data_IF_203070065373
#
_entry.id   IF_203070065373
#
_cell.length_a   1.000
_cell.length_b   1.000
_cell.length_c   1.000
_cell.angle_alpha   90.00
_cell.angle_beta   90.00
_cell.angle_gamma   90.00
#
_symmetry.space_group_name_H-M   'P 1'
#
loop_
_entity.id
_entity.type
_entity.pdbx_description
1 polymer ?
#
# COMPACT_ATOMS: atom_id res chain seq x y z
N UNK A 1 -27.83 -28.29 -43.68
CA UNK A 1 -27.85 -29.06 -44.93
C UNK A 1 -26.35 -28.66 -45.81
N UNK A 2 -25.39 -29.52 -45.70
CA UNK A 2 -24.59 -29.90 -46.78
C UNK A 2 -23.46 -29.03 -46.60
N UNK A 3 -22.29 -29.04 -46.63
CA UNK A 3 -20.57 -29.32 -46.86
C UNK A 3 -20.12 -29.18 -47.81
N UNK A 4 -19.15 -28.39 -48.36
CA UNK A 4 -18.12 -29.41 -49.64
C UNK A 4 -17.53 -27.77 -49.49
N UNK A 5 -16.08 -27.88 -49.65
CA UNK A 5 -14.78 -28.47 -49.81
C UNK A 5 -14.23 -28.19 -51.18
N UNK A 6 -12.64 -28.28 -51.00
CA UNK A 6 -11.80 -27.84 -52.06
C UNK A 6 -11.53 -28.16 -53.53
N UNK A 7 -10.65 -27.92 -54.31
CA UNK A 7 -9.39 -28.21 -54.27
C UNK A 7 -8.37 -27.32 -55.07
N UNK A 8 -7.22 -27.93 -54.64
CA UNK A 8 -5.57 -26.75 -54.65
C UNK A 8 -4.81 -27.44 -56.23
N UNK A 9 -4.21 -26.55 -57.03
CA UNK A 9 -2.95 -26.76 -57.35
C UNK A 9 -2.02 -26.28 -58.69
N UNK A 10 -1.13 -26.38 -59.41
CA UNK A 10 0.17 -25.70 -59.02
C UNK A 10 0.83 -25.45 -60.19
N UNK A 11 2.24 -25.06 -60.67
CA UNK A 11 3.00 -24.15 -60.64
C UNK A 11 3.94 -23.84 -61.73
N UNK A 12 4.69 -22.39 -61.83
CA UNK A 12 5.46 -22.65 -62.78
C UNK A 12 6.76 -21.51 -61.71
N UNK A 13 7.91 -21.17 -62.34
CA UNK A 13 9.45 -20.73 -62.00
C UNK A 13 10.07 -19.95 -63.09
N UNK A 14 10.88 -18.95 -62.30
CA UNK A 14 12.30 -18.07 -62.63
C UNK A 14 12.35 -17.57 -63.86
N UNK A 15 13.54 -16.70 -64.08
CA UNK A 15 14.88 -16.17 -63.76
C UNK A 15 15.54 -15.04 -63.49
N UNK A 16 17.00 -15.41 -62.59
CA UNK A 16 17.63 -14.77 -62.44
C UNK A 16 18.42 -13.34 -62.91
N UNK A 17 19.10 -12.39 -62.19
CA UNK A 17 20.24 -12.07 -62.39
C UNK A 17 20.90 -10.73 -62.29
N UNK A 18 21.88 -10.87 -61.14
CA UNK A 18 23.67 -9.96 -61.29
C UNK A 18 23.55 -8.59 -60.58
N UNK A 19 24.14 -8.41 -59.86
CA UNK A 19 25.78 -7.25 -59.38
C UNK A 19 25.08 -6.08 -58.25
N UNK A 20 25.80 -5.83 -57.49
CA UNK A 20 26.70 -5.46 -56.35
C UNK A 20 27.30 -3.90 -57.46
N UNK A 21 27.01 -2.59 -56.88
CA UNK A 21 28.59 -2.50 -55.71
C UNK A 21 28.93 -1.55 -55.01
N UNK A 22 29.41 -1.51 -53.99
CA UNK A 22 29.83 -0.82 -52.91
C UNK A 22 30.41 0.69 -53.31
N UNK A 23 30.17 1.71 -52.56
CA UNK A 23 31.29 2.85 -52.57
C UNK A 23 30.59 3.79 -51.27
N UNK A 24 30.56 3.53 -49.95
CA UNK A 24 31.92 4.34 -49.12
C UNK A 24 31.39 5.65 -49.27
N UNK A 25 31.18 6.32 -48.34
CA UNK A 25 31.15 7.47 -47.59
C UNK A 25 31.21 7.51 -45.92
N UNK A 26 31.97 8.06 -45.48
CA UNK A 26 32.07 8.40 -43.75
C UNK A 26 31.76 9.87 -43.80
N UNK A 27 31.07 10.17 -42.87
CA UNK A 27 31.46 11.40 -41.99
C UNK A 27 31.65 10.96 -40.11
N UNK A 28 33.02 11.64 -40.09
CA UNK A 28 33.44 11.39 -38.56
C UNK A 28 32.98 12.42 -37.44
N UNK A 29 31.91 11.65 -36.75
CA UNK A 29 31.94 12.22 -35.37
C UNK A 29 31.72 11.33 -33.83
N UNK A 30 32.95 11.71 -33.13
CA UNK A 30 33.27 11.82 -32.09
C UNK A 30 32.89 10.87 -31.13
N UNK A 31 33.50 9.76 -30.34
CA UNK A 31 33.31 9.13 -29.47
C UNK A 31 33.28 9.80 -28.42
N UNK A 32 31.77 9.87 -27.44
CA UNK A 32 31.71 9.94 -25.70
C UNK A 32 31.42 8.99 -25.25
N UNK A 33 31.54 8.06 -24.50
CA UNK A 33 31.42 7.35 -24.20
C UNK A 33 30.03 6.39 -23.42
N UNK A 34 29.11 5.99 -23.92
CA UNK A 34 27.91 5.49 -23.90
C UNK A 34 28.70 4.15 -22.69
N UNK A 35 27.92 4.35 -21.35
CA UNK A 35 28.52 3.42 -20.02
C UNK A 35 27.43 1.86 -20.52
N UNK A 36 27.10 1.22 -20.00
CA UNK A 36 26.19 -0.11 -20.20
C UNK A 36 24.58 0.26 -20.68
N UNK A 37 23.89 0.75 -21.22
CA UNK A 37 22.36 0.56 -21.53
C UNK A 37 21.69 -0.41 -20.54
N UNK A 38 21.57 -0.50 -19.38
CA UNK A 38 20.97 -1.16 -18.58
C UNK A 38 19.83 -1.44 -19.49
N UNK A 39 19.82 -2.36 -20.10
CA UNK A 39 18.53 -2.61 -21.06
C UNK A 39 17.34 -2.99 -19.26
N UNK A 40 16.32 -1.80 -18.98
CA UNK A 40 15.53 -2.39 -17.97
C UNK A 40 14.44 -3.10 -18.96
N UNK A 41 14.46 -4.28 -18.99
CA UNK A 41 13.77 -5.02 -19.54
C UNK A 41 11.75 -5.06 -19.26
N UNK A 42 11.08 -4.85 -20.06
CA UNK A 42 9.98 -4.93 -19.52
C UNK A 42 9.51 -5.94 -18.65
N UNK A 43 9.26 -5.51 -17.51
CA UNK A 43 8.67 -6.75 -16.49
C UNK A 43 7.50 -7.37 -16.64
N UNK A 44 6.95 -7.78 -17.54
CA UNK A 44 5.79 -8.33 -17.45
C UNK A 44 5.14 -9.15 -16.20
N UNK A 45 4.83 -8.88 -15.09
CA UNK A 45 4.79 -9.45 -13.69
C UNK A 45 4.41 -10.94 -14.02
N UNK A 46 4.38 -12.22 -14.31
CA UNK A 46 3.72 -13.27 -13.58
C UNK A 46 3.68 -13.21 -11.94
N UNK A 47 2.72 -12.13 -11.47
CA UNK A 47 2.62 -12.30 -9.76
C UNK A 47 1.82 -13.28 -9.05
N UNK A 48 1.50 -14.54 -10.02
CA UNK A 48 0.73 -15.21 -9.07
C UNK A 48 1.49 -16.88 -9.28
N UNK A 49 3.13 -16.80 -8.94
CA UNK A 49 3.82 -18.09 -9.19
C UNK A 49 4.03 -17.96 -7.11
N UNK A 50 4.12 -19.52 -6.73
CA UNK A 50 4.41 -19.27 -5.25
C UNK A 50 5.66 -19.33 -5.15
N UNK A 51 6.57 -18.76 -4.72
CA UNK A 51 8.27 -18.74 -4.82
C UNK A 51 8.52 -20.03 -3.32
N UNK A 52 7.74 -20.62 -2.52
CA UNK A 52 8.60 -21.67 -2.01
C UNK A 52 8.29 -23.10 -3.42
N UNK A 53 7.26 -23.60 -3.93
CA UNK A 53 6.66 -24.40 -4.81
C UNK A 53 7.13 -24.04 -6.30
N UNK A 54 7.11 -23.13 -6.76
CA UNK A 54 7.08 -22.81 -7.85
C UNK A 54 5.87 -23.37 -9.15
N UNK A 55 4.65 -23.42 -8.60
CA UNK A 55 3.63 -23.57 -9.33
C UNK A 55 2.96 -22.05 -9.52
N UNK A 56 3.11 -22.12 -10.27
CA UNK A 56 2.02 -21.38 -11.29
C UNK A 56 0.48 -21.31 -11.18
N UNK A 57 -0.66 -20.43 -10.30
CA UNK A 57 -1.83 -19.84 -10.26
C UNK A 57 -2.44 -19.05 -11.24
N UNK A 58 -3.78 -19.40 -11.11
CA UNK A 58 -4.83 -18.90 -12.10
C UNK A 58 -5.01 -17.37 -12.20
N UNK A 59 -4.88 -17.02 -10.29
CA UNK A 59 -4.69 -15.40 -10.61
C UNK A 59 -4.53 -15.33 -9.24
N UNK A 60 -4.13 -13.93 -8.54
CA UNK A 60 -3.49 -13.54 -7.09
C UNK A 60 -4.48 -14.18 -6.07
N UNK A 61 -5.86 -14.39 -6.21
CA UNK A 61 -6.67 -14.78 -5.31
C UNK A 61 -6.10 -16.03 -4.95
N UNK A 62 -5.77 -16.91 -5.73
CA UNK A 62 -5.60 -18.26 -6.13
C UNK A 62 -4.22 -18.62 -5.15
N UNK A 63 -3.37 -17.82 -5.31
CA UNK A 63 -1.72 -17.80 -4.84
C UNK A 63 -2.16 -17.56 -3.51
N UNK A 64 -2.40 -16.10 -2.99
CA UNK A 64 -3.12 -15.99 -1.45
C UNK A 64 -3.93 -16.86 -1.19
N UNK A 65 -4.77 -17.60 -1.18
CA UNK A 65 -5.28 -18.30 -0.82
C UNK A 65 -4.22 -19.90 -0.84
N UNK A 66 -3.38 -20.71 -1.27
CA UNK A 66 -2.68 -21.26 -1.50
C UNK A 66 -1.78 -20.84 -0.25
N UNK A 67 -1.37 -19.77 -0.33
CA UNK A 67 -0.16 -19.59 0.83
C UNK A 67 -0.51 -19.69 2.11
N UNK A 68 -2.00 -19.39 2.48
CA UNK A 68 -2.31 -19.20 3.78
C UNK A 68 -3.43 -21.03 3.77
N UNK A 69 -3.42 -21.63 3.26
CA UNK A 69 -3.89 -22.71 3.40
C UNK A 69 -3.01 -24.01 3.13
N UNK A 70 -2.05 -23.58 2.35
CA UNK A 70 -0.96 -24.95 1.77
C UNK A 70 0.24 -25.07 3.13
N UNK A 71 0.55 -26.01 3.35
CA UNK A 71 1.74 -26.29 4.58
C UNK A 71 3.14 -26.36 3.39
N UNK A 72 3.98 -25.64 3.09
CA UNK A 72 5.03 -26.11 2.76
C UNK A 72 6.41 -26.89 3.11
N UNK A 73 6.12 -26.81 4.58
CA UNK A 73 6.74 -27.15 5.61
C UNK A 73 6.95 -28.42 6.38
N UNK A 74 8.25 -29.05 6.81
CA UNK A 74 8.16 -30.66 6.79
C UNK A 74 7.19 -31.12 8.13
N UNK A 75 6.49 -31.84 8.09
CA UNK A 75 6.93 -32.95 7.28
C UNK A 75 6.58 -32.76 5.65
N UNK A 76 5.67 -31.92 5.56
CA UNK A 76 5.51 -32.10 3.96
C UNK A 76 6.25 -31.38 3.29
N UNK A 77 6.22 -31.21 2.11
CA UNK A 77 7.09 -30.48 1.21
C UNK A 77 6.36 -30.08 -0.26
N UNK A 78 7.19 -29.75 -1.16
CA UNK A 78 6.78 -28.73 -2.41
C UNK A 78 5.81 -29.60 -3.19
N UNK A 79 5.46 -31.44 -3.62
CA UNK A 79 5.29 -32.17 -4.12
C UNK A 79 3.96 -32.09 -3.15
N UNK A 80 3.78 -32.77 -1.77
CA UNK A 80 2.80 -33.13 -1.41
C UNK A 80 2.71 -32.09 -0.14
N UNK A 81 1.40 -31.39 -0.20
CA UNK A 81 1.53 -30.33 1.08
C UNK A 81 -0.53 -30.63 1.46
N UNK A 82 -0.01 -30.33 2.52
CA UNK A 82 -1.05 -30.35 3.90
C UNK A 82 -2.04 -29.15 3.79
N UNK A 83 -3.13 -29.33 3.75
CA UNK A 83 -4.46 -28.25 3.69
C UNK A 83 -4.60 -28.09 5.63
N UNK A 84 -4.29 -26.86 5.63
CA UNK A 84 -4.73 -26.36 7.33
C UNK A 84 -5.78 -26.39 7.63
N UNK A 85 -6.48 -26.53 6.39
CA UNK A 85 -8.13 -26.36 6.85
C UNK A 85 -8.83 -27.51 7.63
N UNK A 86 -8.74 -28.56 6.62
CA UNK A 86 -9.23 -29.86 6.13
C UNK A 86 -8.36 -30.91 6.90
N UNK A 87 -7.10 -30.44 6.88
CA UNK A 87 -5.78 -31.97 7.38
C UNK A 87 -5.54 -32.52 5.99
N UNK A 88 -6.36 -32.69 5.10
CA UNK A 88 -6.14 -33.36 4.00
C UNK A 88 -4.64 -33.27 3.54
N UNK A 89 -3.87 -34.16 3.00
CA UNK A 89 -2.37 -34.30 2.24
C UNK A 89 -3.33 -34.24 1.19
N UNK A 90 -2.63 -33.13 0.12
CA UNK A 90 -3.16 -32.64 -1.24
C UNK A 90 -1.87 -32.72 -1.91
N UNK A 91 -1.93 -33.42 -3.59
CA UNK A 91 -0.83 -33.54 -4.27
C UNK A 91 -0.68 -31.86 -4.98
N UNK A 92 0.58 -31.01 -5.34
CA UNK A 92 0.34 -29.92 -5.66
C UNK A 92 0.08 -30.09 -7.33
N UNK A 93 -0.43 -30.81 -8.18
CA UNK A 93 -1.33 -30.85 -9.48
C UNK A 93 -2.35 -30.48 -8.72
N UNK A 94 -2.71 -31.24 -7.57
CA UNK A 94 -4.65 -31.12 -7.77
C UNK A 94 -5.20 -30.26 -6.54
N UNK A 95 -3.87 -28.88 -6.15
CA UNK A 95 -4.06 -28.70 -4.91
C UNK A 95 -5.09 -26.93 -5.40
N UNK A 96 -5.05 -26.66 -7.40
CA UNK A 96 -6.05 -25.52 -7.31
C UNK A 96 -7.52 -26.39 -7.17
N UNK A 97 -7.90 -27.19 -7.20
CA UNK A 97 -9.11 -28.38 -7.21
C UNK A 97 -9.04 -28.14 -5.73
N UNK A 98 -8.66 -28.27 -4.77
CA UNK A 98 -9.00 -28.46 -3.33
C UNK A 98 -10.01 -27.48 -2.73
N UNK A 99 -11.22 -28.39 -2.71
CA UNK A 99 -12.05 -27.30 -2.12
C UNK A 99 -11.86 -26.39 -1.13
N UNK A 100 -11.16 -26.33 -0.07
CA UNK A 100 -10.88 -25.54 0.78
C UNK A 100 -10.08 -24.54 0.24
N UNK A 101 -9.31 -24.37 -1.07
CA UNK A 101 -8.78 -23.59 -1.50
C UNK A 101 -9.67 -22.91 -2.81
N UNK A 102 -10.65 -23.76 -3.18
CA UNK A 102 -11.20 -22.82 -3.85
C UNK A 102 -12.25 -21.91 -3.39
N UNK A 103 -13.18 -22.45 -2.28
CA UNK A 103 -13.18 -21.54 -1.61
C UNK A 103 -12.90 -20.03 -1.06
N UNK A 104 -11.92 -20.29 -0.76
CA UNK A 104 -11.03 -19.47 -0.15
C UNK A 104 -10.20 -18.14 -1.32
N UNK A 105 -10.29 -18.87 -2.16
CA UNK A 105 -9.56 -18.02 -3.21
C UNK A 105 -11.09 -17.23 -3.37
N UNK A 106 -12.44 -17.81 -3.91
CA UNK A 106 -13.81 -17.37 -4.12
C UNK A 106 -13.94 -15.95 -3.44
N UNK A 107 -13.67 -16.47 -2.21
CA UNK A 107 -14.06 -15.19 -1.08
C UNK A 107 -13.09 -13.99 -1.14
N UNK A 108 -11.86 -14.07 -1.69
CA UNK A 108 -10.84 -13.33 -2.01
C UNK A 108 -11.31 -12.75 -3.41
N UNK A 109 -11.79 -13.24 -4.27
CA UNK A 109 -11.77 -12.29 -5.67
C UNK A 109 -13.43 -11.37 -5.11
N UNK A 110 -13.94 -12.10 -4.31
CA UNK A 110 -15.16 -10.99 -4.14
C UNK A 110 -14.85 -10.15 -3.04
N UNK A 111 -14.03 -10.26 -2.11
CA UNK A 111 -13.41 -8.76 -1.22
C UNK A 111 -12.80 -7.77 -2.19
N UNK A 112 -12.20 -8.24 -3.60
CA UNK A 112 -11.62 -7.62 -4.84
C UNK A 112 -12.24 -7.08 -5.59
N UNK A 113 -13.71 -7.30 -5.93
CA UNK A 113 -14.52 -6.65 -6.72
C UNK A 113 -15.08 -5.42 -6.85
N UNK A 114 -15.09 -4.61 -7.93
CA UNK A 114 -15.46 -3.28 -7.39
C UNK A 114 -16.68 -2.92 -7.27
N UNK A 115 -17.58 -3.88 -6.65
CA UNK A 115 -18.61 -3.83 -6.13
C UNK A 115 -18.55 -3.82 -4.63
N UNK A 116 -17.65 -4.76 -3.93
CA UNK A 116 -16.66 -4.62 -2.68
C UNK A 116 -16.12 -2.97 -2.44
N UNK A 117 -15.26 -2.67 -3.31
CA UNK A 117 -14.67 -1.64 -3.28
C UNK A 117 -14.95 -0.50 -3.86
N UNK A 118 -16.59 -0.27 -2.89
CA UNK A 118 -17.66 0.97 -3.91
C UNK A 118 -16.49 2.63 -2.91
N UNK A 119 -16.46 3.51 -3.99
CA UNK A 119 -15.77 4.72 -3.46
C UNK A 119 -14.22 4.36 -2.95
N UNK A 120 -13.92 2.95 -3.87
CA UNK A 120 -11.72 2.70 -3.65
C UNK A 120 -11.95 1.94 -2.48
N UNK A 121 -10.38 1.30 -2.72
CA UNK A 121 -9.36 0.38 -1.63
C UNK A 121 -10.09 1.40 -0.31
N UNK A 122 -9.78 0.79 0.96
CA UNK A 122 -9.90 1.14 2.37
C UNK A 122 -8.33 1.67 2.80
N UNK A 123 -7.79 1.87 1.63
CA UNK A 123 -6.06 2.34 2.09
C UNK A 123 -6.10 3.60 1.35
N UNK A 124 -7.03 4.59 0.70
CA UNK A 124 -6.99 5.63 0.26
C UNK A 124 -7.72 6.68 0.98
N UNK A 125 -7.01 7.51 0.61
CA UNK A 125 -7.97 8.78 1.89
C UNK A 125 -8.56 9.76 0.66
N UNK A 126 -9.72 10.25 1.33
CA UNK A 126 -10.42 10.72 0.37
C UNK A 126 -10.47 12.44 0.68
N UNK A 127 -9.25 13.25 1.77
CA UNK A 127 -9.23 14.34 2.02
C UNK A 127 -7.82 14.81 1.00
N UNK A 128 -6.97 13.79 1.20
CA UNK A 128 -5.42 14.02 0.24
C UNK A 128 -5.59 13.42 -1.12
N UNK A 129 -6.52 13.88 -2.21
CA UNK A 129 -6.54 13.46 -2.79
C UNK A 129 -6.03 11.84 -3.65
N UNK A 130 -7.03 11.08 -2.96
CA UNK A 130 -6.93 9.77 -3.09
C UNK A 130 -5.69 9.25 -2.84
N UNK A 131 -4.46 10.10 -1.87
CA UNK A 131 -3.26 9.44 -0.98
C UNK A 131 -3.27 8.17 -0.94
N UNK A 132 -2.69 7.09 -0.88
CA UNK A 132 -2.46 6.11 -0.99
C UNK A 132 -1.68 5.76 0.19
N UNK A 133 -2.27 5.25 1.17
CA UNK A 133 -1.83 4.74 2.48
C UNK A 133 -1.21 3.17 2.41
N UNK A 134 -0.04 2.84 2.76
CA UNK A 134 0.31 1.63 2.72
C UNK A 134 -0.28 0.56 3.50
N UNK A 135 -1.75 0.52 4.18
CA UNK A 135 -2.33 -0.05 5.14
C UNK A 135 -3.50 0.87 5.51
N UNK A 136 -4.74 -0.06 5.75
CA UNK A 136 -6.32 0.55 6.14
C UNK A 136 -6.22 0.91 7.39
N UNK A 137 -5.01 0.45 8.33
CA UNK A 137 -4.43 0.74 10.04
C UNK A 137 -4.08 2.39 9.40
N UNK A 138 -3.17 2.52 8.60
CA UNK A 138 -2.45 3.58 8.28
C UNK A 138 -3.07 4.59 7.88
N UNK A 139 -3.95 4.67 6.99
CA UNK A 139 -5.50 5.03 6.60
C UNK A 139 -6.32 5.61 8.12
N UNK A 140 -6.48 4.96 8.80
CA UNK A 140 -6.82 5.08 10.18
C UNK A 140 -6.32 6.15 10.85
N UNK A 141 -5.26 6.08 11.08
CA UNK A 141 -4.34 6.83 11.51
C UNK A 141 -3.82 8.42 10.85
N UNK A 142 -3.56 8.10 9.68
CA UNK A 142 -3.36 9.34 8.95
C UNK A 142 -4.88 10.22 9.01
N UNK A 143 -6.06 9.93 9.25
CA UNK A 143 -7.23 10.39 9.18
C UNK A 143 -7.32 11.32 10.56
N UNK A 144 -6.94 10.57 11.66
CA UNK A 144 -6.79 10.82 13.03
C UNK A 144 -5.52 11.78 13.16
N UNK A 145 -4.79 11.70 12.93
CA UNK A 145 -3.57 12.48 12.52
C UNK A 145 -3.87 14.32 11.79
N UNK A 146 -4.04 13.67 10.56
CA UNK A 146 -4.15 15.06 9.90
C UNK A 146 -5.61 15.48 9.60
N UNK A 147 -6.67 14.67 9.81
CA UNK A 147 -7.88 15.08 9.47
C UNK A 147 -9.09 15.26 10.50
N UNK A 148 -8.51 15.36 11.85
CA UNK A 148 -9.35 14.95 13.16
C UNK A 148 -10.04 16.06 13.49
N UNK A 149 -11.05 16.24 13.47
CA UNK A 149 -12.12 17.15 13.66
C UNK A 149 -11.24 18.23 14.69
N UNK A 150 -11.72 19.45 14.85
CA UNK A 150 -11.16 19.94 15.46
C UNK A 150 -9.49 20.43 16.15
N UNK A 151 -8.64 19.91 15.41
CA UNK A 151 -7.16 19.89 15.17
C UNK A 151 -6.58 21.03 15.30
N UNK A 152 -5.70 21.44 16.17
CA UNK A 152 -4.92 22.33 16.67
C UNK A 152 -3.96 22.46 15.14
N UNK A 153 -3.56 23.65 14.07
CA UNK A 153 -2.68 23.60 13.31
C UNK A 153 -1.45 23.32 13.76
N UNK A 154 -0.90 22.57 12.83
CA UNK A 154 0.71 22.10 13.24
C UNK A 154 0.80 21.24 14.36
N UNK A 155 -0.82 20.03 14.40
CA UNK A 155 0.02 19.86 15.45
C UNK A 155 -0.48 18.04 14.98
N UNK A 156 0.10 16.67 15.29
CA UNK A 156 -0.43 15.43 15.29
C UNK A 156 -1.66 15.70 16.04
N UNK A 157 -2.77 14.72 15.58
CA UNK A 157 -4.19 15.18 15.86
C UNK A 157 -4.46 13.87 17.13
N UNK A 158 -3.40 13.22 17.23
CA UNK A 158 -3.23 12.01 18.26
C UNK A 158 -2.66 12.48 19.25
N UNK A 159 -1.23 13.30 19.53
CA UNK A 159 -0.56 13.45 20.41
C UNK A 159 0.09 15.13 20.31
N UNK A 160 1.44 15.79 21.32
CA UNK A 160 1.90 16.77 21.46
C UNK A 160 2.68 17.29 20.15
N UNK A 161 3.13 16.03 19.20
CA UNK A 161 3.93 15.88 18.34
C UNK A 161 3.43 17.50 17.15
N UNK A 162 4.26 18.63 16.84
CA UNK A 162 4.58 19.36 15.99
C UNK A 162 5.17 19.40 15.04
N UNK A 163 4.65 20.02 13.97
CA UNK A 163 5.36 20.31 12.14
C UNK A 163 5.04 21.12 11.31
N UNK A 164 5.67 21.64 10.71
CA UNK A 164 4.92 22.80 9.92
C UNK A 164 4.06 22.68 8.45
N UNK A 165 3.14 23.32 8.70
CA UNK A 165 1.76 23.26 8.15
C UNK A 165 1.77 24.02 6.97
N UNK A 166 1.76 23.23 5.70
CA UNK A 166 1.78 23.91 4.79
C UNK A 166 0.59 25.38 4.36
N UNK A 167 0.38 25.99 3.81
CA UNK A 167 0.23 27.53 3.59
C UNK A 167 -1.25 26.86 3.01
N UNK A 168 -2.70 27.67 3.50
CA UNK A 168 -3.54 27.03 2.49
C UNK A 168 -3.61 27.50 1.28
N UNK A 169 -3.78 26.66 0.30
CA UNK A 169 -4.40 27.14 -0.86
C UNK A 169 -5.56 28.33 -1.32
N UNK A 170 -4.63 29.23 -2.28
CA UNK A 170 -5.71 30.66 -2.14
C UNK A 170 -6.94 29.81 -2.81
N UNK A 171 -8.05 31.35 -3.17
CA UNK A 171 -9.22 30.79 -3.16
C UNK A 171 -8.84 31.09 -5.07
N UNK A 172 -9.70 30.06 -5.90
CA UNK A 172 -10.42 30.51 -7.10
C UNK A 172 -10.19 31.46 -7.90
N UNK A 173 -9.21 32.24 -8.46
CA UNK A 173 -9.41 34.09 -8.93
C UNK A 173 -10.60 34.01 -10.05
N UNK A 174 -11.69 34.47 -9.75
CA UNK A 174 -13.13 34.30 -10.16
C UNK A 174 -13.58 35.89 -10.54
N UNK A 175 -13.76 36.18 -11.00
CA UNK A 175 -14.07 37.88 -10.97
C UNK A 175 -15.54 38.20 -9.89
N UNK A 176 -15.08 39.19 -8.75
CA UNK A 176 -16.22 39.44 -8.08
C UNK A 176 -17.92 39.47 -8.75
N UNK A 177 -18.87 39.05 -7.89
CA UNK A 177 -20.01 39.46 -8.42
C UNK A 177 -20.66 40.30 -8.35
N UNK A 178 -21.24 41.69 -9.10
CA UNK A 178 -21.74 42.93 -9.46
C UNK A 178 -22.63 43.12 -8.10
N UNK A 179 -22.49 43.82 -7.30
CA UNK A 179 -23.55 44.51 -6.38
C UNK A 179 -24.97 43.78 -6.60
N UNK A 180 -25.72 44.04 -8.44
CA UNK A 180 -26.90 43.98 -8.16
C UNK A 180 -27.33 42.72 -9.09
N UNK A 181 -26.35 41.72 -9.18
CA UNK A 181 -26.30 40.69 -9.98
C UNK A 181 -27.95 39.82 -8.97
N UNK A 182 -28.90 39.47 -10.30
CA UNK A 182 -29.66 38.47 -10.11
C UNK A 182 -29.80 37.31 -9.59
N UNK A 183 -30.86 36.52 -9.00
CA UNK A 183 -30.62 35.38 -8.30
C UNK A 183 -29.92 34.27 -9.18
N UNK A 184 -30.53 34.51 -9.92
CA UNK A 184 -29.89 33.11 -11.38
C UNK A 184 -28.19 33.50 -11.58
N UNK A 185 -27.75 34.72 -11.65
CA UNK A 185 -26.75 34.82 -11.59
C UNK A 185 -25.78 34.81 -10.58
N UNK A 186 -26.49 34.51 -8.87
CA UNK A 186 -25.65 34.45 -8.27
C UNK A 186 -25.40 32.88 -8.30
N UNK A 187 -26.50 32.41 -8.38
CA UNK A 187 -26.45 30.79 -8.30
C UNK A 187 -25.07 30.16 -9.59
N UNK A 188 -25.32 30.65 -10.41
CA UNK A 188 -24.27 30.50 -11.89
C UNK A 188 -23.11 30.63 -10.97
N UNK A 189 -22.23 32.07 -10.90
CA UNK A 189 -21.11 32.48 -10.39
C UNK A 189 -20.98 31.36 -8.88
N UNK A 190 -21.92 30.79 -8.46
CA UNK A 190 -21.62 30.12 -7.43
C UNK A 190 -21.50 28.79 -7.55
N UNK A 191 -21.80 28.38 -9.02
CA UNK A 191 -21.58 26.87 -9.32
C UNK A 191 -20.14 27.24 -9.77
N UNK A 192 -19.65 27.96 -10.71
CA UNK A 192 -18.70 28.20 -10.91
C UNK A 192 -17.47 28.37 -10.49
N UNK A 193 -17.55 28.92 -9.39
CA UNK A 193 -16.68 29.16 -8.29
C UNK A 193 -16.64 27.45 -7.61
N UNK A 194 -17.47 27.01 -7.42
CA UNK A 194 -18.29 25.25 -7.11
C UNK A 194 -17.05 24.52 -7.67
N UNK A 195 -17.13 24.65 -9.11
CA UNK A 195 -16.15 23.73 -10.19
C UNK A 195 -14.44 24.31 -10.33
N UNK A 196 -14.58 25.61 -10.23
CA UNK A 196 -13.15 26.23 -10.02
C UNK A 196 -12.20 25.49 -8.75
N UNK A 197 -13.01 25.58 -7.45
CA UNK A 197 -12.40 24.82 -6.48
C UNK A 197 -12.10 23.52 -6.35
N UNK A 198 -13.12 22.67 -7.33
CA UNK A 198 -12.96 21.29 -7.65
C UNK A 198 -11.65 20.85 -8.59
N UNK A 199 -11.63 22.03 -9.51
CA UNK A 199 -10.49 21.80 -10.28
C UNK A 199 -9.30 22.42 -9.74
N UNK A 200 -9.04 22.96 -9.27
CA UNK A 200 -7.92 23.76 -8.14
C UNK A 200 -7.19 22.08 -7.02
N UNK A 201 -8.73 21.88 -6.56
CA UNK A 201 -7.95 20.78 -5.49
C UNK A 201 -7.41 19.46 -6.54
N UNK A 202 -7.75 19.25 -8.19
CA UNK A 202 -7.15 18.12 -8.61
C UNK A 202 -5.92 18.97 -9.74
N UNK A 203 -5.50 19.57 -9.17
CA UNK A 203 -4.26 20.54 -9.62
C UNK A 203 -3.30 19.82 -9.35
N UNK A 204 -1.91 19.45 -9.88
CA UNK A 204 -1.01 18.93 -9.01
C UNK A 204 -0.13 19.75 -8.19
N UNK A 205 0.75 19.53 -6.99
CA UNK A 205 1.19 20.36 -6.29
C UNK A 205 2.88 19.89 -6.32
N UNK A 206 3.78 20.88 -7.15
CA UNK A 206 5.05 20.53 -7.06
C UNK A 206 5.72 21.37 -5.87
N UNK A 207 5.23 21.51 -5.19
CA UNK A 207 5.37 22.52 -3.75
C UNK A 207 6.04 21.22 -2.71
N UNK A 208 7.01 21.00 -2.22
CA UNK A 208 7.36 20.07 -1.15
C UNK A 208 7.03 20.79 0.07
N UNK A 209 6.68 19.49 0.86
CA UNK A 209 6.11 20.09 2.34
C UNK A 209 6.72 19.30 2.80
N UNK A 210 7.52 19.53 3.61
CA UNK A 210 8.46 18.70 4.91
C UNK A 210 7.79 19.06 5.66
N UNK A 211 7.13 19.38 6.25
CA UNK A 211 6.85 19.18 7.49
C UNK A 211 5.62 18.50 7.54
N UNK A 212 4.58 18.33 6.20
CA UNK A 212 3.88 17.00 6.62
C UNK A 212 4.60 15.65 6.62
N UNK A 213 6.12 15.65 5.40
CA UNK A 213 6.78 14.66 5.40
C UNK A 213 7.05 14.00 6.71
N UNK A 214 7.38 14.92 7.81
CA UNK A 214 7.60 14.96 9.42
C UNK A 214 6.44 14.40 9.72
N UNK A 215 5.66 14.82 9.89
CA UNK A 215 4.31 14.24 10.36
C UNK A 215 4.24 12.75 10.15
N UNK A 216 4.78 12.69 8.70
CA UNK A 216 4.45 11.09 7.86
C UNK A 216 5.23 10.24 8.84
N UNK A 217 6.08 10.48 9.04
CA UNK A 217 6.87 9.70 9.36
C UNK A 217 7.00 9.91 10.91
N UNK A 218 6.71 10.44 11.65
CA UNK A 218 6.18 10.02 12.99
C UNK A 218 4.33 9.38 13.25
N UNK A 219 4.15 9.67 12.65
CA UNK A 219 2.67 8.61 12.56
C UNK A 219 3.43 6.79 11.97
N UNK A 220 4.12 6.95 10.85
CA UNK A 220 4.71 5.86 10.58
C UNK A 220 5.17 5.02 11.64
N UNK A 221 5.93 5.71 13.06
CA UNK A 221 6.89 4.98 13.91
C UNK A 221 6.10 4.86 14.95
N UNK A 222 5.21 6.13 15.42
CA UNK A 222 4.87 6.12 16.78
C UNK A 222 3.34 5.41 16.94
N UNK A 223 2.35 5.66 15.88
CA UNK A 223 1.29 5.24 16.02
C UNK A 223 1.28 4.34 15.01
N UNK A 224 1.38 3.50 13.76
CA UNK A 224 1.03 2.78 12.83
C UNK A 224 1.53 1.43 13.92
N UNK A 225 2.43 1.25 14.30
CA UNK A 225 3.18 -0.06 14.85
C UNK A 225 1.96 -0.42 16.38
N UNK A 226 1.52 0.18 16.85
CA UNK A 226 0.76 -0.18 17.96
C UNK A 226 -0.44 -0.49 17.28
N UNK A 227 -1.22 0.06 16.37
CA UNK A 227 -2.58 -0.17 15.78
C UNK A 227 -2.41 -1.51 14.76
N UNK A 228 -2.01 -1.68 14.11
CA UNK A 228 -1.25 -2.69 13.97
C UNK A 228 -0.84 -3.94 14.19
N UNK A 229 -0.32 -4.09 15.00
CA UNK A 229 -0.66 -5.16 16.23
C UNK A 229 -1.52 -5.94 16.67
N UNK A 230 -2.31 -4.65 17.31
CA UNK A 230 -3.60 -4.71 17.81
C UNK A 230 -4.71 -4.86 16.87
N UNK A 231 -4.78 -4.28 15.36
CA UNK A 231 -5.77 -5.28 14.43
C UNK A 231 -5.30 -6.20 14.12
N UNK A 232 -3.92 -6.92 13.83
CA UNK A 232 -3.34 -8.02 13.59
C UNK A 232 -4.07 -8.79 14.89
N UNK A 233 -3.92 -8.77 15.73
CA UNK A 233 -4.86 -9.67 16.58
C UNK A 233 -6.25 -9.50 16.79
N UNK A 234 -7.04 -8.54 16.35
CA UNK A 234 -8.40 -8.87 16.50
C UNK A 234 -8.74 -9.21 15.06
N UNK A 235 -7.96 -9.76 13.81
CA UNK A 235 -7.91 -10.44 12.84
C UNK A 235 -8.11 -12.31 12.73
N UNK A 236 -7.20 -12.19 14.03
CA UNK A 236 -7.57 -13.60 14.47
C UNK A 236 -8.53 -14.27 15.45
N UNK A 237 -9.55 -13.11 16.01
CA UNK A 237 -10.43 -13.61 16.61
C UNK A 237 -11.49 -13.20 16.05
N UNK A 238 -11.65 -12.28 15.52
CA UNK A 238 -12.99 -11.71 14.15
C UNK A 238 -12.54 -11.70 12.72
N UNK A 239 -13.22 -12.53 12.02
CA UNK A 239 -13.51 -12.90 10.80
C UNK A 239 -13.75 -12.15 10.23
N UNK A 240 -14.75 -10.43 10.45
CA UNK A 240 -15.77 -10.06 9.54
C UNK A 240 -14.73 -8.35 9.70
N UNK A 241 -13.68 -8.13 10.22
CA UNK A 241 -12.22 -7.79 10.09
C UNK A 241 -11.37 -7.70 8.81
N UNK A 242 -11.74 -9.41 8.19
CA UNK A 242 -11.45 -9.17 6.63
C UNK A 242 -12.03 -8.52 5.53
N UNK A 243 -13.29 -7.91 5.99
CA UNK A 243 -14.15 -6.87 4.98
C UNK A 243 -13.10 -5.76 4.73
N UNK A 244 -13.23 -4.75 3.76
CA UNK A 244 -12.88 -3.73 3.16
C UNK A 244 -12.51 -3.16 4.18
N UNK A 245 -14.37 -2.37 4.17
CA UNK A 245 -14.68 -1.43 4.99
C UNK A 245 -14.82 -2.05 6.61
N UNK A 246 -14.11 -2.76 7.00
CA UNK A 246 -14.23 -3.27 8.45
C UNK A 246 -13.56 -1.82 9.25
N UNK A 247 -14.03 -1.20 10.44
CA UNK A 247 -13.03 -0.38 11.11
C UNK A 247 -12.13 -1.05 11.72
N UNK A 248 -10.69 -0.86 11.50
CA UNK A 248 -9.40 -1.13 12.24
C UNK A 248 -9.64 -1.11 13.98
N UNK A 249 -10.11 0.22 14.07
CA UNK A 249 -10.27 0.24 15.55
C UNK A 249 -11.37 -0.14 16.33
N UNK A 250 -12.62 -0.80 15.99
CA UNK A 250 -13.73 -0.93 16.63
C UNK A 250 -14.61 -2.16 16.07
N UNK A 251 -14.04 -2.72 14.78
CA UNK A 251 -14.76 -4.17 13.79
C UNK A 251 -15.81 -3.58 13.03
N UNK A 252 -16.50 -2.26 12.97
CA UNK A 252 -17.82 -1.86 12.65
C UNK A 252 -17.40 -1.61 11.47
N UNK A 253 -18.52 -2.49 10.47
CA UNK A 253 -18.37 -2.67 9.29
C UNK A 253 -19.33 -2.31 8.52
N UNK A 254 -18.70 -0.87 7.34
CA UNK A 254 -19.67 -0.31 6.22
C UNK A 254 -19.60 -0.62 5.42
N UNK A 255 -20.24 -0.38 4.04
CA UNK A 255 -20.62 -0.61 2.62
C UNK A 255 -19.12 0.09 1.76
N UNK A 256 -18.35 1.23 2.17
CA UNK A 256 -18.18 2.18 0.72
C UNK A 256 -16.90 2.88 2.07
N UNK A 257 -15.80 3.24 1.33
CA UNK A 257 -14.73 4.24 1.59
C UNK A 257 -15.13 5.35 2.15
N UNK A 258 -16.00 5.67 2.20
CA UNK A 258 -16.68 7.35 2.89
C UNK A 258 -17.53 7.32 3.94
N UNK A 259 -18.34 5.95 3.63
CA UNK A 259 -18.77 5.39 5.27
C UNK A 259 -17.43 5.19 6.24
N UNK A 260 -16.57 4.57 5.86
CA UNK A 260 -15.01 3.99 6.75
C UNK A 260 -14.72 5.56 7.23
N UNK A 261 -14.33 6.67 6.38
CA UNK A 261 -13.96 7.47 6.67
C UNK A 261 -14.66 8.43 7.60
N UNK A 262 -15.99 8.72 7.45
CA UNK A 262 -16.98 9.43 8.21
C UNK A 262 -16.67 8.97 9.63
N UNK A 263 -17.10 7.38 9.62
CA UNK A 263 -16.92 6.73 10.77
C UNK A 263 -15.53 7.00 11.80
N UNK A 264 -14.45 6.83 10.84
CA UNK A 264 -12.97 7.07 11.58
C UNK A 264 -13.26 8.27 12.66
N UNK A 265 -13.54 9.69 11.70
CA UNK A 265 -13.53 10.99 12.14
C UNK A 265 -14.32 11.25 12.87
N UNK A 266 -15.77 10.55 13.13
CA UNK A 266 -16.57 10.85 14.23
C UNK A 266 -16.58 10.18 15.24
N UNK A 267 -15.97 8.24 15.20
CA UNK A 267 -16.25 8.27 16.33
C UNK A 267 -15.26 7.88 17.02
N UNK A 268 -14.15 8.04 16.55
CA UNK A 268 -12.43 7.91 17.02
C UNK A 268 -11.96 9.23 17.27
N UNK A 269 -12.21 10.52 16.03
CA UNK A 269 -12.01 11.76 16.64
C UNK A 269 -11.81 12.53 17.33
N UNK A 270 -12.56 12.23 18.69
CA UNK A 270 -12.28 12.76 19.82
C UNK A 270 -11.11 12.69 20.99
N UNK A 271 -10.75 14.02 21.59
CA UNK A 271 -9.76 14.22 22.17
C UNK A 271 -9.57 13.40 23.39
N UNK A 272 -10.76 12.92 23.90
CA UNK A 272 -10.55 12.25 24.88
C UNK A 272 -11.62 11.20 24.94
N UNK A 273 -11.18 9.99 25.84
CA UNK A 273 -11.46 8.74 25.75
C UNK A 273 -12.80 8.85 26.10
N UNK A 274 -13.36 10.11 27.11
CA UNK A 274 -14.54 9.95 27.95
C UNK A 274 -15.84 10.68 26.69
N UNK A 275 -15.76 11.21 25.88
CA UNK A 275 -16.19 11.59 25.10
C UNK A 275 -16.78 10.45 23.85
N UNK A 276 -15.73 9.77 23.67
CA UNK A 276 -15.73 8.66 23.07
C UNK A 276 -16.13 7.43 23.56
N UNK A 277 -16.55 7.47 24.67
CA UNK A 277 -17.12 6.38 25.85
C UNK A 277 -18.70 6.93 25.54
N UNK A 278 -19.05 8.40 26.02
CA UNK A 278 -20.25 8.81 25.86
C UNK A 278 -21.06 9.13 24.24
N UNK A 279 -20.39 8.47 23.53
CA UNK A 279 -20.67 8.58 22.52
C UNK A 279 -21.16 9.91 21.52
N UNK A 280 -20.38 10.55 21.84
CA UNK A 280 -19.97 11.60 21.46
C UNK A 280 -19.60 11.66 20.01
N UNK A 281 -19.86 12.92 19.11
CA UNK A 281 -19.52 12.53 17.57
C UNK A 281 -18.42 13.54 17.71
N UNK A 282 -17.10 13.03 17.36
CA UNK A 282 -16.34 14.19 17.04
C UNK A 282 -16.60 15.53 15.86
N UNK A 283 -17.61 15.30 14.94
CA UNK A 283 -17.41 15.99 13.85
C UNK A 283 -18.64 17.19 14.29
N UNK A 284 -19.22 16.96 15.39
CA UNK A 284 -20.51 17.62 15.18
C UNK A 284 -21.45 17.84 16.92
N UNK A 285 -20.63 17.49 17.89
CA UNK A 285 -20.44 16.92 19.27
C UNK A 285 -22.09 16.38 19.31
N UNK A 286 -22.80 16.17 18.45
CA UNK A 286 -24.32 14.99 18.98
C UNK A 286 -23.57 14.13 19.86
N UNK A 287 -24.75 13.85 21.00
CA UNK A 287 -24.16 13.15 22.34
C UNK A 287 -25.37 11.59 21.49
N UNK A 288 -25.37 10.73 21.53
CA UNK A 288 -26.12 9.42 21.25
C UNK A 288 -26.03 8.38 22.22
N UNK A 289 -27.08 7.55 22.67
CA UNK A 289 -27.29 6.42 23.83
C UNK A 289 -26.42 5.24 23.59
N UNK A 290 -26.30 4.76 22.67
CA UNK A 290 -25.50 3.76 21.90
C UNK A 290 -24.52 4.14 20.67
N UNK A 291 -24.04 3.15 20.65
CA UNK A 291 -22.67 2.50 19.33
C UNK A 291 -23.44 2.87 18.24
N UNK A 292 -24.62 1.95 18.10
CA UNK A 292 -25.57 1.84 16.61
C UNK A 292 -26.10 3.36 16.64
N UNK A 293 -26.71 4.37 17.76
CA UNK A 293 -27.22 5.68 17.48
C UNK A 293 -26.07 6.35 17.05
N UNK A 294 -24.93 6.53 17.31
CA UNK A 294 -23.98 6.99 16.94
C UNK A 294 -23.67 6.64 15.54
N UNK A 295 -23.38 5.26 15.24
CA UNK A 295 -23.32 4.87 13.83
C UNK A 295 -23.80 5.90 12.59
N UNK A 296 -25.14 5.60 12.99
CA UNK A 296 -26.39 6.09 12.34
C UNK A 296 -26.54 7.41 12.40
N UNK A 297 -26.13 8.26 13.07
CA UNK A 297 -25.74 9.75 12.98
C UNK A 297 -25.06 9.87 12.01
N UNK A 298 -23.68 9.29 12.01
CA UNK A 298 -22.94 9.50 11.11
C UNK A 298 -22.86 8.89 9.90
N UNK A 299 -23.54 7.98 9.34
CA UNK A 299 -23.84 7.81 8.15
C UNK A 299 -25.01 8.64 7.68
N UNK A 300 -25.86 9.13 8.21
CA UNK A 300 -27.12 10.49 7.58
C UNK A 300 -26.16 11.21 7.54
N UNK A 301 -25.13 11.92 8.43
CA UNK A 301 -25.54 13.58 8.58
C UNK A 301 -23.67 14.05 8.14
N UNK A 302 -22.99 13.00 8.06
CA UNK A 302 -21.39 13.03 7.57
C UNK A 302 -21.39 12.52 6.47
N UNK A 303 -21.73 11.64 6.00
CA UNK A 303 -20.98 10.61 4.85
C UNK A 303 -21.14 11.84 3.69
N UNK A 304 -22.23 12.50 3.28
CA UNK A 304 -22.44 13.04 2.16
C UNK A 304 -21.24 14.35 1.50
N UNK A 305 -20.67 15.37 2.05
CA UNK A 305 -19.34 15.72 1.62
C UNK A 305 -18.02 14.77 1.43
N UNK A 306 -17.95 13.71 2.31
CA UNK A 306 -17.17 12.58 1.68
C UNK A 306 -17.19 11.77 0.10
N UNK A 307 -18.62 11.58 -0.31
CA UNK A 307 -19.22 10.93 -1.09
C UNK A 307 -18.84 11.86 -1.89
N UNK A 308 -19.41 13.24 -2.30
CA UNK A 308 -19.14 14.44 -3.08
C UNK A 308 -17.46 13.76 -3.53
N UNK A 309 -16.44 14.06 -2.84
CA UNK A 309 -15.15 13.68 -2.33
C UNK A 309 -14.70 12.59 -3.54
N UNK A 310 -15.08 11.68 -3.28
CA UNK A 310 -14.64 10.28 -3.89
C UNK A 310 -15.58 9.97 -5.02
N UNK A 311 -16.53 10.93 -5.67
CA UNK A 311 -17.11 10.46 -7.02
C UNK A 311 -15.88 12.04 -7.89
N UNK A 312 -15.99 12.68 -7.21
CA UNK A 312 -14.79 13.59 -8.10
C UNK A 312 -13.46 13.19 -8.22
N UNK A 313 -12.96 12.40 -7.48
CA UNK A 313 -11.62 11.41 -7.73
C UNK A 313 -11.97 10.12 -8.50
N UNK A 314 -12.77 9.82 -8.30
CA UNK A 314 -13.49 8.65 -9.63
C UNK A 314 -13.37 9.01 -11.19
N UNK A 315 -14.55 10.52 -10.84
CA UNK A 315 -14.58 11.28 -12.32
C UNK A 315 -13.51 11.46 -12.82
N UNK A 316 -12.35 11.84 -12.14
CA UNK A 316 -11.07 12.44 -12.45
C UNK A 316 -10.09 11.27 -12.68
N UNK A 317 -10.21 10.56 -12.61
CA UNK A 317 -9.26 8.56 -12.55
C UNK A 317 -8.03 9.04 -11.67
N UNK A 318 -8.46 10.07 -10.28
CA UNK A 318 -7.28 10.12 -9.67
C UNK A 318 -7.61 8.83 -8.29
N UNK A 319 -8.84 8.03 -8.41
CA UNK A 319 -9.26 6.74 -7.80
C UNK A 319 -9.57 5.97 -8.29
N UNK A 320 -9.73 4.71 -8.70
CA UNK A 320 -10.13 3.46 -9.23
C UNK A 320 -11.00 2.85 -8.34
N UNK A 321 -11.76 2.40 -8.20
CA UNK A 321 -12.45 1.05 -7.52
C UNK A 321 -11.85 -0.72 -7.29
N UNK A 322 -10.82 -0.44 -7.65
CA UNK A 322 -9.62 -1.80 -7.73
C UNK A 322 -8.93 -1.48 -7.03
N UNK A 323 -8.38 -2.39 -6.62
CA UNK A 323 -6.89 -2.78 -5.68
C UNK A 323 -5.88 -4.05 -6.99
N UNK A 324 -4.69 -3.92 -6.72
CA UNK A 324 -3.83 -4.82 -7.33
C UNK A 324 -3.90 -5.97 -5.88
N UNK A 325 -4.20 -6.88 -6.20
CA UNK A 325 -4.51 -7.79 -5.35
C UNK A 325 -2.48 -8.92 -5.62
N UNK A 326 -1.74 -8.84 -6.21
CA UNK A 326 -0.48 -9.21 -6.62
C UNK A 326 0.27 -8.64 -5.48
N UNK A 327 -0.53 -7.26 -4.70
CA UNK A 327 0.93 -7.01 -4.05
C UNK A 327 -0.19 -5.99 -2.67
N UNK A 328 -1.17 -6.67 -2.69
CA UNK A 328 -2.12 -6.42 -1.57
C UNK A 328 -3.03 -7.60 -0.59
N UNK A 329 -2.72 -7.49 0.47
CA UNK A 329 -3.23 -8.35 1.48
C UNK A 329 -4.40 -8.39 1.63
N UNK A 330 -5.40 -9.05 1.70
CA UNK A 330 -6.65 -9.36 1.25
C UNK A 330 -7.58 -9.60 3.16
N UNK A 331 -6.13 -10.25 3.46
CA UNK A 331 -6.72 -10.26 5.07
C UNK A 331 -6.72 -9.19 5.75
N UNK A 332 -5.65 -8.20 5.78
CA UNK A 332 -5.48 -6.67 6.66
C UNK A 332 -5.56 -5.56 5.98
N UNK A 333 -5.27 -5.82 4.62
CA UNK A 333 -5.51 -4.57 3.59
C UNK A 333 -4.28 -3.78 3.61
N UNK A 334 -2.96 -4.67 4.04
CA UNK A 334 -1.70 -4.11 3.55
C UNK A 334 -1.12 -4.20 2.58
N UNK A 335 -0.86 -2.99 1.73
CA UNK A 335 0.01 -3.01 0.80
C UNK A 335 1.60 -3.26 0.67
N UNK A 336 2.17 -4.20 -0.57
CA UNK A 336 3.53 -4.10 -0.85
C UNK A 336 3.98 -3.06 -1.70
N UNK A 337 5.72 -3.32 -2.10
CA UNK A 337 5.79 -2.78 -3.40
C UNK A 337 5.74 -4.29 -4.14
N UNK A 338 6.19 -5.16 -3.94
CA UNK A 338 6.28 -6.42 -4.61
C UNK A 338 5.41 -7.48 -4.13
N UNK A 339 5.62 -8.70 -5.12
CA UNK A 339 4.80 -9.79 -4.63
C UNK A 339 5.02 -10.82 -3.79
N UNK A 340 6.52 -10.54 -3.83
CA UNK A 340 7.78 -11.81 -2.71
C UNK A 340 7.59 -11.05 -1.85
N UNK A 341 7.21 -10.09 -1.32
CA UNK A 341 7.10 -9.02 0.02
C UNK A 341 5.34 -9.90 0.82
N UNK A 342 4.42 -9.40 -0.46
CA UNK A 342 3.40 -10.10 -0.13
C UNK A 342 2.84 -11.47 0.10
N UNK A 343 3.79 -12.12 -0.37
CA UNK A 343 4.01 -13.56 0.03
C UNK A 343 5.00 -13.60 0.91
N UNK A 344 5.86 -13.15 2.07
CA UNK A 344 6.49 -13.36 2.85
C UNK A 344 5.59 -12.61 3.65
N UNK A 345 4.74 -11.96 3.72
CA UNK A 345 3.42 -11.12 4.89
C UNK A 345 2.49 -12.14 5.12
N UNK A 346 2.03 -12.94 4.08
CA UNK A 346 0.92 -13.78 4.18
C UNK A 346 1.47 -14.74 4.74
N UNK A 347 2.99 -15.51 4.83
CA UNK A 347 3.46 -16.53 5.47
C UNK A 347 3.68 -16.59 6.87
N UNK A 348 4.10 -14.93 7.13
CA UNK A 348 5.23 -14.57 8.55
C UNK A 348 2.84 -14.42 9.33
N UNK A 349 2.27 -13.96 8.86
CA UNK A 349 1.32 -12.87 9.26
C UNK A 349 -0.06 -13.78 9.09
N UNK A 350 -0.52 -14.51 8.87
CA UNK A 350 -1.57 -15.38 8.43
C UNK A 350 -1.99 -16.65 8.62
N UNK A 351 -0.32 -17.47 8.53
CA UNK A 351 0.23 -18.79 8.97
C UNK A 351 0.22 -19.29 10.36
N UNK A 352 -0.58 -17.83 11.10
CA UNK A 352 -0.08 -17.96 13.09
C UNK A 352 -1.46 -18.10 13.68
N UNK A 353 -1.39 -18.46 14.51
CA UNK A 353 -2.88 -18.31 15.01
C UNK A 353 -2.26 -17.40 16.51
N UNK A 354 -1.16 -16.51 16.39
CA UNK A 354 -0.45 -15.99 17.74
C UNK A 354 -0.31 -14.46 17.11
N UNK A 355 -0.24 -13.44 17.34
CA UNK A 355 0.32 -12.07 17.01
C UNK A 355 1.83 -11.07 17.04
N UNK A 356 2.55 -12.17 17.88
CA UNK A 356 3.63 -11.91 17.68
C UNK A 356 4.83 -13.35 17.43
N UNK A 357 4.42 -14.08 16.88
CA UNK A 357 4.63 -15.75 16.43
C UNK A 357 4.54 -15.78 14.65
N UNK A 358 6.20 -15.97 14.56
CA UNK A 358 6.62 -15.87 12.65
C UNK A 358 5.58 -17.27 12.62
N UNK A 359 4.06 -16.94 11.51
CA UNK A 359 3.47 -18.12 10.59
C UNK A 359 4.53 -19.11 9.81
N UNK A 360 5.83 -18.33 9.37
CA UNK A 360 6.53 -19.49 8.78
C UNK A 360 7.51 -19.91 9.09
N UNK A 361 9.09 -19.14 10.39
CA UNK A 361 10.14 -19.95 10.99
C UNK A 361 9.70 -20.61 12.16
N UNK A 362 8.36 -19.85 12.92
CA UNK A 362 7.80 -20.28 14.16
C UNK A 362 8.58 -19.64 15.00
N UNK A 363 9.79 -18.50 15.14
CA UNK A 363 9.97 -17.83 15.87
C UNK A 363 9.04 -17.03 16.90
N UNK A 364 9.45 -16.65 17.93
CA UNK A 364 8.46 -16.15 19.19
C UNK A 364 9.13 -14.62 19.60
N UNK A 365 8.23 -13.51 19.30
CA UNK A 365 8.74 -12.36 19.79
C UNK A 365 7.83 -11.79 21.28
N UNK A 366 7.18 -13.24 21.81
CA UNK A 366 6.72 -12.34 22.67
C UNK A 366 7.75 -12.39 23.99
N UNK A 367 8.92 -12.27 24.25
CA UNK A 367 9.77 -11.90 25.02
C UNK A 367 10.23 -10.65 25.14
N UNK A 368 9.71 -9.88 24.45
CA UNK A 368 10.09 -8.52 24.25
C UNK A 368 9.31 -8.32 25.45
N UNK A 369 9.84 -7.49 26.29
CA UNK A 369 8.67 -6.53 27.36
C UNK A 369 8.00 -5.86 27.05
N UNK A 370 7.97 -4.81 26.02
CA UNK A 370 7.31 -4.28 25.11
C UNK A 370 6.77 -4.84 23.90
N UNK A 371 5.32 -5.21 24.12
CA UNK A 371 4.78 -5.80 22.64
C UNK A 371 5.12 -4.64 21.60
N UNK A 372 4.94 -3.90 21.80
CA UNK A 372 4.97 -2.60 20.09
C UNK A 372 6.63 -3.02 19.60
N UNK A 373 7.84 -2.88 20.37
CA UNK A 373 9.14 -3.41 20.13
C UNK A 373 9.55 -4.18 19.65
N UNK A 374 8.53 -5.67 20.40
CA UNK A 374 8.31 -6.97 19.89
C UNK A 374 7.85 -7.15 18.15
N UNK A 375 7.02 -6.10 17.89
CA UNK A 375 6.24 -6.10 16.93
C UNK A 375 6.98 -5.78 15.57
N UNK A 376 7.71 -4.22 16.06
CA UNK A 376 8.66 -3.81 15.42
C UNK A 376 9.63 -4.69 14.64
N UNK A 377 10.12 -5.70 15.87
CA UNK A 377 11.12 -6.29 15.12
C UNK A 377 10.78 -7.31 14.43
N UNK A 378 9.40 -7.93 14.87
CA UNK A 378 8.70 -9.17 14.09
C UNK A 378 8.84 -8.40 12.21
N UNK A 379 7.90 -7.06 12.28
CA UNK A 379 8.36 -6.71 10.98
C UNK A 379 9.48 -6.76 10.32
N UNK A 380 11.02 -6.62 10.81
CA UNK A 380 12.04 -6.48 10.22
C UNK A 380 12.31 -7.96 10.07
N UNK A 381 11.95 -8.90 11.14
CA UNK A 381 11.60 -10.03 10.36
C UNK A 381 10.80 -10.55 9.29
N UNK A 382 9.90 -9.97 8.87
CA UNK A 382 9.04 -10.58 8.41
C UNK A 382 9.75 -10.10 7.00
N UNK A 383 10.44 -8.66 6.55
CA UNK A 383 11.25 -8.12 6.07
C UNK A 383 12.19 -9.29 5.40
N UNK A 384 13.28 -9.59 6.32
CA UNK A 384 14.12 -10.35 6.33
C UNK A 384 13.63 -11.94 5.23
N UNK A 385 12.44 -12.40 6.01
CA UNK A 385 12.18 -13.39 4.78
C UNK A 385 11.64 -12.93 3.42
N UNK A 386 11.00 -12.04 3.34
CA UNK A 386 11.25 -11.05 1.86
C UNK A 386 12.35 -11.16 1.36
N UNK A 387 13.15 -11.32 1.92
CA UNK A 387 14.49 -11.29 1.07
C UNK A 387 14.86 -12.55 0.40
N UNK A 388 14.86 -13.73 1.27
CA UNK A 388 14.71 -14.86 0.44
C UNK A 388 13.95 -15.02 -0.47
N UNK A 389 12.91 -15.04 -0.38
CA UNK A 389 11.86 -14.67 -1.54
C UNK A 389 11.95 -13.77 -2.55
N UNK A 390 13.19 -12.91 -2.56
CA UNK A 390 14.16 -11.76 -3.47
C UNK A 390 14.60 -12.61 -3.67
N UNK A 391 15.11 -12.86 -3.28
CA UNK A 391 16.30 -13.78 -4.14
C UNK A 391 16.06 -15.01 -5.45
N UNK A 392 15.09 -15.91 -4.48
CA UNK A 392 14.49 -16.47 -5.80
C UNK A 392 13.91 -15.53 -7.23
N UNK A 393 13.22 -14.88 -6.96
CA UNK A 393 12.79 -13.83 -7.83
C UNK A 393 13.88 -13.40 -8.85
N UNK A 394 15.16 -13.24 -8.17
CA UNK A 394 16.19 -12.78 -8.51
C UNK A 394 17.29 -13.98 -9.75
N UNK A 395 17.19 -15.24 -9.14
CA UNK A 395 17.67 -16.24 -9.57
C UNK A 395 16.67 -16.62 -10.84
N UNK A 396 15.25 -16.58 -10.31
CA UNK A 396 13.93 -16.86 -11.67
C UNK A 396 13.78 -15.74 -12.75
N UNK A 397 14.83 -14.53 -12.72
CA UNK A 397 14.76 -13.99 -13.51
C UNK A 397 13.13 -12.96 -13.38
N UNK A 398 12.41 -13.21 -12.45
CA UNK A 398 11.00 -12.17 -12.30
C UNK A 398 11.29 -10.97 -11.55
N UNK A 399 12.36 -10.62 -11.24
CA UNK A 399 12.68 -8.91 -10.39
C UNK A 399 14.84 -9.26 -11.15
N UNK A 400 14.70 -7.87 -11.22
CA UNK A 400 15.86 -7.61 -11.52
C UNK A 400 16.41 -6.10 -10.46
N UNK A 401 15.75 -6.01 -9.74
CA UNK A 401 16.03 -4.93 -8.31
C UNK A 401 17.08 -5.62 -8.04
N UNK A 402 17.90 -4.71 -7.00
CA UNK A 402 18.92 -5.51 -6.31
C UNK A 402 18.33 -5.54 -4.94
N UNK A 403 18.99 -6.57 -4.38
CA UNK A 403 18.71 -7.26 -2.62
C UNK A 403 19.38 -6.12 -2.14
N UNK A 404 18.58 -5.49 -1.42
CA UNK A 404 18.81 -4.74 -0.41
C UNK A 404 19.42 -5.31 0.92
N UNK A 405 20.10 -4.35 1.57
CA UNK A 405 20.46 -5.28 2.85
C UNK A 405 19.06 -5.97 4.04
N UNK A 406 19.54 -6.84 4.78
CA UNK A 406 18.92 -7.25 5.87
C UNK A 406 18.62 -6.12 7.17
N UNK A 407 17.20 -6.06 7.41
CA UNK A 407 16.75 -5.39 8.37
C UNK A 407 17.54 -5.75 9.75
N UNK A 408 17.64 -5.00 10.64
CA UNK A 408 18.46 -5.38 12.01
C UNK A 408 17.09 -5.93 12.63
N UNK A 409 17.09 -7.03 13.48
CA UNK A 409 16.66 -7.52 14.58
C UNK A 409 16.61 -8.08 16.70
N UNK A 410 17.17 -6.47 16.21
CA UNK A 410 17.44 -5.94 17.63
C UNK A 410 16.01 -5.06 18.52
N UNK A 411 16.03 -5.06 20.18
CA UNK A 411 14.83 -4.75 20.91
C UNK A 411 15.64 -3.30 21.55
N UNK A 412 15.92 -2.49 20.25
CA UNK A 412 16.58 -0.82 20.23
C UNK A 412 15.41 -0.39 19.24
N UNK A 413 14.27 0.60 19.68
CA UNK A 413 13.58 1.09 18.97
C UNK A 413 14.12 2.45 18.08
N UNK A 414 15.47 3.27 18.40
CA UNK A 414 15.86 4.06 17.09
C UNK A 414 16.55 3.61 15.92
N UNK A 415 17.72 1.89 16.49
CA UNK A 415 18.51 1.70 15.35
C UNK A 415 17.10 0.43 14.39
N UNK A 416 16.12 0.38 14.91
CA UNK A 416 15.09 -0.41 14.00
C UNK A 416 14.16 1.12 13.38
N UNK A 417 14.20 1.80 13.31
CA UNK A 417 13.11 3.58 12.98
C UNK A 417 14.59 3.51 12.23
N UNK A 418 15.52 3.84 12.31
CA UNK A 418 16.71 4.13 11.30
C UNK A 418 17.05 3.69 10.48
N UNK A 419 17.03 2.10 10.26
CA UNK A 419 16.86 1.42 9.18
C UNK A 419 15.86 1.07 8.38
N UNK A 420 14.71 1.29 8.86
CA UNK A 420 13.17 1.52 8.04
C UNK A 420 13.03 3.23 6.81
N UNK A 421 13.95 3.82 7.92
CA UNK A 421 14.14 5.33 7.34
C UNK A 421 14.97 5.06 6.16
N UNK A 422 16.32 4.50 6.53
CA UNK A 422 16.94 4.15 5.51
C UNK A 422 16.24 3.42 4.32
N UNK A 423 15.74 2.28 4.37
CA UNK A 423 14.91 2.11 3.04
C UNK A 423 14.10 2.76 2.09
N UNK A 424 13.74 3.45 2.85
CA UNK A 424 13.02 4.50 2.21
C UNK A 424 13.45 5.50 1.33
N UNK A 425 14.85 5.98 1.41
CA UNK A 425 15.18 6.94 0.93
C UNK A 425 16.31 6.63 -0.73
N UNK A 426 15.88 5.35 -1.12
CA UNK A 426 15.93 5.52 -2.86
C UNK A 426 14.46 5.74 -3.47
N UNK A 427 14.49 7.00 -3.37
CA UNK A 427 13.15 7.20 -4.50
C UNK A 427 14.01 8.19 -6.08
N UNK A 428 13.64 7.38 -6.81
CA UNK A 428 14.04 7.70 -8.36
C UNK A 428 14.36 9.04 -8.76
N UNK A 429 13.37 9.67 -7.71
CA UNK A 429 13.38 11.16 -8.21
C UNK A 429 13.49 12.23 -7.19
N UNK A 430 14.97 12.73 -7.12
CA UNK A 430 15.21 13.38 -6.04
C UNK A 430 17.03 13.75 -6.93
N UNK A 431 17.21 14.86 -7.27
CA UNK A 431 18.31 15.66 -7.59
C UNK A 431 19.40 14.84 -6.81
N UNK A 432 20.53 14.44 -7.28
CA UNK A 432 21.59 13.90 -6.10
C UNK A 432 21.92 15.30 -5.69
N UNK A 433 22.22 15.47 -4.60
CA UNK A 433 23.03 16.57 -3.92
C UNK A 433 24.71 16.05 -3.78
N UNK A 434 25.17 16.53 -4.37
CA UNK A 434 26.76 16.62 -4.29
C UNK A 434 27.24 15.90 -2.93
N UNK A 435 27.51 14.73 -2.54
CA UNK A 435 28.31 14.03 -1.66
C UNK A 435 29.72 15.04 -1.87
N UNK A 436 29.89 15.41 -0.46
CA UNK A 436 30.94 16.30 -0.10
C UNK A 436 32.16 14.82 0.85
N UNK A 437 33.33 14.77 -0.14
CA UNK A 437 34.03 13.88 0.61
C UNK A 437 34.58 14.51 2.01
N UNK A 438 34.60 13.56 2.56
CA UNK A 438 35.34 14.21 3.83
C UNK A 438 37.21 13.87 3.32
N UNK A 439 37.64 15.46 3.96
CA UNK A 439 39.23 15.41 3.99
C UNK A 439 39.67 15.11 4.81
N UNK A 440 40.64 13.53 4.48
CA UNK A 440 41.75 13.01 5.60
C UNK A 440 42.52 14.19 6.41
N UNK A 441 42.83 14.13 7.64
CA UNK A 441 43.56 15.17 8.09
C UNK A 441 44.57 13.97 8.22
N UNK A 442 46.13 13.93 8.03
CA UNK A 442 46.97 13.37 8.61
C UNK A 442 47.59 13.80 9.95
N UNK A 443 47.67 12.92 10.87
CA UNK A 443 48.56 13.43 11.88
C UNK A 443 49.57 13.80 11.82
N UNK A 444 49.96 15.29 12.76
CA UNK A 444 51.16 15.33 12.72
C UNK A 444 51.72 14.76 13.74
N UNK A 445 53.34 14.50 13.67
CA UNK A 445 53.89 13.62 14.86
C UNK A 445 54.70 15.25 15.13
N UNK A 446 54.41 15.19 16.65
CA UNK A 446 55.46 16.13 17.74
C UNK A 446 56.19 15.08 18.81
N UNK A 447 57.22 15.25 18.44
CA UNK A 447 58.38 14.37 19.01
C UNK A 447 59.31 15.88 19.76
N UNK A 448 58.88 15.73 21.36
CA UNK A 448 59.65 16.34 22.46
C UNK A 448 60.55 15.58 22.86
N UNK A 449 61.37 15.20 23.30
CA UNK A 449 62.39 14.67 23.83
C UNK A 449 62.15 15.66 25.27
N UNK A 450 63.08 15.00 26.26
CA UNK A 450 63.82 15.80 27.44
C UNK A 450 63.55 14.27 28.33
N UNK A 451 65.14 13.60 29.07
CA UNK A 451 65.40 13.22 29.92
C UNK A 451 65.07 11.95 30.34
#
# INVERSE_FOLDING_TARGET
MLKSSSPKSPPKKSPDGKKSPRRINSPNRKKQGIGPLVDNGMQTPQTSVCFLCMKSFKDPAAIQAHLVLMNHMAPFNSKDQQCRACKSTVNIKDVEQHKCLVLKANFLRLMLCPVSLDYGPPYRCLYCRSMRCGSRVELAMHLLCYHRPNKPPGHCGMCSFTYEEPPRLPSPNLPPLPANADQEKKRAHAQELKIAREKQMCEYSEVATPGLDNLRIHISNEHVPAYMLWSRRNILEDSELRFPYACPLCSWAVKSNYELHAHILGCHGNPSQVQNDLKVCAMCDFTASTDSGLNRHILVNHTEALKRLGNLWIRRELMMNVTDPGTTCIHCWQTFKHDFQLQAHLLVAHVTNHELRCGWCKVEFTSCPDPILGFMIMQHHEYNHSRTLHEIALRCQYTYESLKDPLPEVPDKQVLIDARVAQCGDRPDSPKGKKSSPKSKSPKSDSKGEK
#
